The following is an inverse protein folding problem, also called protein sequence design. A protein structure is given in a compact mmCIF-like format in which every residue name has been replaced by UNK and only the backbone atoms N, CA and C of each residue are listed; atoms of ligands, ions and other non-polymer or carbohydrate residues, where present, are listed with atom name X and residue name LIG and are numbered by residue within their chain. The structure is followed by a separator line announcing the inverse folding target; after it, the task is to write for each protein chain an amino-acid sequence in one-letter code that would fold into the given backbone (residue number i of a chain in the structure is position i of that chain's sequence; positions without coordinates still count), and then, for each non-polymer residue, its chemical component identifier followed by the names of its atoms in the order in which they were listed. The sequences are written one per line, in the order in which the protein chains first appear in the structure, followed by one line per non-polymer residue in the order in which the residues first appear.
data_IF_569771786760
#
_entry.id   IF_569771786760
#
_cell.length_a   1.000
_cell.length_b   1.000
_cell.length_c   1.000
_cell.angle_alpha   90.00
_cell.angle_beta   90.00
_cell.angle_gamma   90.00
#
_symmetry.space_group_name_H-M   'P 1'
#
loop_
_entity.id
_entity.type
_entity.pdbx_description
1 polymer ?
#
# COMPACT_ATOMS: atom_id res chain seq x y z
N UNK A 1 28.20 5.63 1.75
CA UNK A 1 27.89 6.82 1.48
C UNK A 1 26.30 6.61 1.19
N UNK A 2 25.30 8.11 1.92
CA UNK A 2 24.13 7.67 1.84
C UNK A 2 22.87 8.16 0.60
N UNK A 3 23.16 7.16 0.10
CA UNK A 3 21.68 7.14 -1.40
C UNK A 3 20.90 8.23 -1.10
N UNK A 4 20.40 7.88 -0.24
CA UNK A 4 19.11 8.89 0.57
C UNK A 4 19.70 10.36 1.19
N UNK A 5 20.93 10.75 0.89
CA UNK A 5 21.22 12.03 1.00
C UNK A 5 21.16 12.45 -0.39
N UNK A 6 21.92 11.85 -1.62
CA UNK A 6 21.68 12.28 -2.81
C UNK A 6 20.20 12.32 -3.18
N UNK A 7 19.48 11.74 -2.91
CA UNK A 7 18.02 11.78 -3.09
C UNK A 7 16.83 12.82 -2.84
N UNK A 8 17.03 13.18 -1.36
CA UNK A 8 16.86 14.58 -0.85
C UNK A 8 17.59 15.58 -1.83
N UNK A 9 18.94 15.95 -1.52
CA UNK A 9 19.87 16.47 -2.54
C UNK A 9 18.85 17.23 -3.44
N UNK A 10 19.04 16.04 -4.48
CA UNK A 10 18.83 16.01 -5.70
C UNK A 10 16.92 16.37 -6.04
N UNK A 11 16.33 16.28 -4.60
CA UNK A 11 14.39 16.74 -5.42
C UNK A 11 14.89 18.33 -4.46
N UNK A 12 15.24 18.07 -3.48
CA UNK A 12 15.10 19.63 -3.24
C UNK A 12 16.20 20.78 -4.35
N UNK A 13 17.24 20.21 -5.00
CA UNK A 13 17.79 20.94 -6.25
C UNK A 13 16.61 21.51 -7.35
N UNK A 14 15.89 20.11 -7.71
CA UNK A 14 14.70 20.53 -8.99
C UNK A 14 13.93 21.42 -8.27
N UNK A 15 13.60 21.24 -6.53
CA UNK A 15 12.25 22.32 -6.75
C UNK A 15 12.60 23.72 -6.50
N UNK A 16 13.94 24.03 -5.83
CA UNK A 16 15.11 25.31 -6.42
C UNK A 16 14.28 26.02 -7.88
N UNK A 17 14.63 24.60 -8.82
CA UNK A 17 15.11 25.11 -9.68
C UNK A 17 13.44 25.84 -10.09
N UNK A 18 12.53 24.82 -10.41
CA UNK A 18 11.31 24.89 -10.48
C UNK A 18 10.73 26.79 -9.72
N UNK A 19 10.82 26.69 -8.99
CA UNK A 19 10.65 27.83 -8.04
C UNK A 19 11.31 29.24 -8.30
N UNK A 20 13.02 28.84 -8.97
CA UNK A 20 13.26 30.34 -9.77
C UNK A 20 12.45 30.43 -11.02
N UNK A 21 12.20 29.46 -11.65
CA UNK A 21 11.39 29.31 -13.03
C UNK A 21 10.03 30.26 -13.12
N UNK A 22 9.22 29.86 -11.95
CA UNK A 22 8.33 30.42 -11.47
C UNK A 22 8.54 32.21 -10.99
N UNK A 23 9.20 32.27 -10.51
CA UNK A 23 9.66 33.56 -10.06
C UNK A 23 10.24 34.45 -11.00
N UNK A 24 11.14 33.96 -11.85
CA UNK A 24 11.75 34.86 -13.49
C UNK A 24 10.15 34.63 -14.64
N UNK A 25 9.06 33.96 -14.32
CA UNK A 25 7.67 34.01 -15.34
C UNK A 25 6.97 34.61 -14.36
N UNK A 26 6.97 35.13 -12.69
CA UNK A 26 6.47 36.11 -12.60
C UNK A 26 6.79 37.44 -12.55
N UNK A 27 8.26 37.43 -12.42
CA UNK A 27 8.79 39.05 -12.79
C UNK A 27 8.90 39.16 -14.41
N UNK A 28 8.93 38.87 -15.06
CA UNK A 28 8.66 39.10 -16.57
C UNK A 28 6.65 39.27 -16.41
N UNK A 29 5.94 38.94 -15.90
CA UNK A 29 4.27 38.90 -15.86
C UNK A 29 4.27 40.40 -15.29
N UNK A 30 4.72 40.98 -14.80
CA UNK A 30 5.23 42.02 -13.49
C UNK A 30 5.78 42.95 -14.80
N UNK A 31 6.78 42.87 -14.93
CA UNK A 31 7.75 43.80 -16.28
C UNK A 31 6.92 44.09 -16.98
N UNK A 32 5.76 43.56 -18.04
CA UNK A 32 5.01 43.46 -19.23
C UNK A 32 4.46 44.26 -18.52
N UNK A 33 3.39 44.13 -17.47
CA UNK A 33 2.37 44.75 -17.05
C UNK A 33 2.64 46.42 -16.69
N UNK A 34 3.64 46.83 -15.92
CA UNK A 34 4.51 47.87 -15.46
C UNK A 34 4.86 48.34 -16.81
N UNK A 35 5.05 47.94 -17.99
CA UNK A 35 5.29 48.24 -19.41
C UNK A 35 4.38 48.80 -20.09
N UNK A 36 3.68 48.05 -20.14
CA UNK A 36 1.54 48.69 -20.47
C UNK A 36 1.17 49.50 -19.66
N UNK A 37 0.95 49.46 -18.35
CA UNK A 37 0.70 50.83 -18.00
C UNK A 37 1.66 52.15 -18.21
N UNK A 38 3.14 51.94 -18.24
CA UNK A 38 3.62 53.41 -18.84
C UNK A 38 3.34 53.44 -20.19
N UNK A 39 2.84 52.50 -21.44
CA UNK A 39 2.54 53.13 -22.31
C UNK A 39 1.10 53.73 -22.28
N UNK A 40 0.28 53.27 -21.56
CA UNK A 40 -1.13 53.38 -21.40
C UNK A 40 -1.02 54.91 -21.01
N UNK A 41 -0.03 55.47 -20.02
CA UNK A 41 0.19 56.95 -19.74
C UNK A 41 0.79 57.57 -20.43
N UNK A 42 1.16 57.36 -21.53
CA UNK A 42 2.10 57.92 -22.33
C UNK A 42 0.68 58.21 -23.71
N UNK A 43 0.37 56.97 -23.68
CA UNK A 43 -1.26 57.49 -24.66
C UNK A 43 -2.08 58.41 -24.12
N UNK A 44 -2.42 58.03 -23.36
CA UNK A 44 -3.33 59.26 -22.21
C UNK A 44 -2.95 60.92 -22.43
N UNK A 45 -1.07 61.08 -21.99
CA UNK A 45 -0.28 62.40 -21.88
C UNK A 45 -0.66 62.74 -23.33
N UNK A 46 -0.22 61.90 -24.65
CA UNK A 46 -0.29 61.64 -25.90
C UNK A 46 -1.45 62.79 -26.13
N UNK A 47 -3.36 61.61 -26.06
CA UNK A 47 -4.19 62.08 -26.42
C UNK A 47 -4.99 63.57 -25.59
N UNK A 48 -4.28 63.66 -24.33
CA UNK A 48 -4.47 65.05 -23.60
C UNK A 48 -3.69 65.92 -23.96
N UNK A 49 -2.86 66.10 -24.63
CA UNK A 49 -2.04 67.32 -25.27
C UNK A 49 -2.85 67.55 -26.74
N UNK A 50 -3.52 66.48 -27.48
CA UNK A 50 -4.48 66.62 -28.87
C UNK A 50 -5.84 66.87 -28.11
N UNK A 51 -6.31 67.28 -27.09
CA UNK A 51 -7.52 67.17 -26.44
C UNK A 51 -7.24 68.85 -25.97
N UNK A 52 -6.10 69.51 -25.37
CA UNK A 52 -6.27 70.50 -25.21
C UNK A 52 -6.09 71.77 -25.80
N UNK A 53 -5.94 71.22 -27.20
CA UNK A 53 -5.86 72.14 -28.67
C UNK A 53 -7.03 72.24 -29.07
N UNK A 54 -7.97 71.73 -29.06
CA UNK A 54 -9.46 71.80 -29.93
C UNK A 54 -10.69 71.98 -28.95
N UNK A 55 -10.69 72.55 -27.93
CA UNK A 55 -11.60 73.13 -26.86
C UNK A 55 -11.41 74.84 -27.55
N UNK A 56 -11.73 75.23 -28.32
CA UNK A 56 -12.72 76.31 -28.40
C UNK A 56 -13.28 76.17 -29.91
N UNK A 57 -14.84 75.46 -29.97
CA UNK A 57 -15.79 76.04 -30.49
C UNK A 57 -16.92 75.05 -30.34
N UNK A 58 -18.25 75.23 -29.80
CA UNK A 58 -19.58 74.79 -30.27
C UNK A 58 -20.31 73.42 -29.19
N UNK A 59 -21.18 74.15 -28.41
CA UNK A 59 -22.72 74.11 -28.01
C UNK A 59 -22.88 72.61 -28.91
N UNK A 60 -23.62 71.75 -28.77
CA UNK A 60 -24.89 71.72 -28.96
C UNK A 60 -25.26 70.19 -28.64
N UNK A 61 -26.63 70.27 -28.01
CA UNK A 61 -27.62 69.33 -27.36
C UNK A 61 -27.31 68.20 -27.54
N UNK A 62 -28.24 66.67 -26.78
CA UNK A 62 -29.13 66.04 -26.73
C UNK A 62 -29.22 64.65 -27.56
N UNK A 63 -29.07 63.89 -26.60
CA UNK A 63 -29.98 62.73 -26.03
C UNK A 63 -29.18 61.09 -26.28
N UNK A 64 -28.75 60.47 -25.57
CA UNK A 64 -29.83 59.76 -25.04
C UNK A 64 -30.37 58.37 -25.81
N UNK A 65 -29.42 57.16 -25.60
CA UNK A 65 -29.94 55.84 -25.79
C UNK A 65 -29.20 54.78 -25.15
N UNK A 66 -29.38 54.00 -24.13
CA UNK A 66 -28.91 52.80 -23.74
C UNK A 66 -29.25 51.43 -24.72
N UNK A 67 -28.56 50.97 -25.20
CA UNK A 67 -28.89 49.61 -25.55
C UNK A 67 -27.86 48.53 -25.55
N UNK A 68 -28.27 47.93 -24.02
CA UNK A 68 -27.91 46.65 -23.58
C UNK A 68 -28.16 45.41 -24.22
N UNK A 69 -27.86 44.78 -24.71
CA UNK A 69 -28.11 43.20 -25.45
C UNK A 69 -27.21 41.94 -25.04
N UNK A 70 -27.66 41.50 -23.79
CA UNK A 70 -26.84 40.67 -23.24
C UNK A 70 -26.89 39.28 -24.30
N UNK A 71 -25.55 38.25 -24.13
CA UNK A 71 -25.26 36.99 -24.63
C UNK A 71 -26.64 35.79 -24.58
N UNK A 72 -26.86 34.92 -25.36
CA UNK A 72 -26.27 33.76 -25.45
C UNK A 72 -26.66 32.70 -26.48
N UNK A 73 -25.71 32.06 -27.03
CA UNK A 73 -25.55 30.83 -27.16
C UNK A 73 -24.51 29.99 -28.40
N UNK A 74 -23.66 28.99 -27.98
CA UNK A 74 -22.76 28.66 -28.60
C UNK A 74 -23.12 27.66 -29.34
N UNK A 75 -23.26 26.72 -30.65
CA UNK A 75 -22.88 25.60 -30.76
C UNK A 75 -22.28 25.24 -32.54
N UNK A 76 -21.56 24.56 -31.28
CA UNK A 76 -20.42 22.78 -32.14
C UNK A 76 -20.84 23.41 -33.50
N UNK A 77 -20.08 23.92 -34.92
CA UNK A 77 -20.39 22.86 -35.97
C UNK A 77 -19.29 22.32 -36.05
N UNK A 78 -19.08 21.36 -36.54
CA UNK A 78 -18.07 20.16 -36.69
C UNK A 78 -18.40 19.94 -38.11
N UNK A 79 -17.09 19.81 -39.06
CA UNK A 79 -16.71 18.52 -39.93
C UNK A 79 -17.11 19.75 -41.17
N UNK A 80 -16.04 18.58 -42.50
CA UNK A 80 -15.99 18.99 -43.73
C UNK A 80 -16.33 19.76 -44.78
N UNK A 81 -15.08 20.54 -44.94
CA UNK A 81 -15.34 21.19 -45.77
C UNK A 81 -13.69 20.81 -46.90
N UNK A 82 -13.25 19.63 -47.58
CA UNK A 82 -11.97 19.98 -47.95
C UNK A 82 -12.43 19.83 -49.59
N UNK A 83 -13.32 20.75 -50.06
CA UNK A 83 -12.70 20.41 -51.42
C UNK A 83 -13.42 22.25 -51.88
N UNK A 84 -12.75 22.84 -52.23
CA UNK A 84 -12.16 24.15 -52.89
C UNK A 84 -11.29 24.91 -53.10
N UNK A 85 -10.53 24.32 -53.75
CA UNK A 85 -8.51 24.86 -53.87
C UNK A 85 -8.44 24.75 -55.73
N UNK A 86 -9.33 25.36 -57.18
CA UNK A 86 -9.29 24.95 -57.97
C UNK A 86 -10.34 25.96 -58.74
N UNK A 87 -10.87 27.15 -58.42
CA UNK A 87 -11.55 28.44 -58.41
C UNK A 87 -11.46 29.54 -58.46
N UNK A 88 -10.55 29.70 -58.19
CA UNK A 88 -9.56 31.40 -58.71
C UNK A 88 -8.58 31.77 -58.97
N UNK A 89 -8.13 32.00 -59.95
CA UNK A 89 -7.15 32.48 -60.67
C UNK A 89 -6.37 33.29 -62.22
N UNK A 90 -8.09 33.49 -62.51
CA UNK A 90 -7.76 33.79 -64.24
C UNK A 90 -8.68 35.33 -64.40
N UNK A 91 -10.02 35.82 -63.47
CA UNK A 91 -9.78 37.06 -63.77
C UNK A 91 -10.37 37.87 -63.00
N UNK A 92 -9.24 38.91 -62.76
CA UNK A 92 -8.90 40.32 -62.76
C UNK A 92 -7.62 41.25 -63.58
N UNK A 93 -7.64 41.11 -64.56
CA UNK A 93 -7.02 42.12 -65.48
C UNK A 93 -7.07 42.95 -66.58
N UNK A 94 -8.65 43.13 -66.38
CA UNK A 94 -9.21 43.98 -67.39
C UNK A 94 -10.34 44.79 -66.38
N UNK A 95 -10.20 45.67 -65.70
CA UNK A 95 -11.01 46.70 -65.66
C UNK A 95 -10.58 47.99 -66.10
N UNK A 96 -11.13 47.99 -67.08
CA UNK A 96 -10.45 49.36 -67.96
C UNK A 96 -11.25 50.27 -67.04
N UNK A 97 -10.36 51.65 -66.55
CA UNK A 97 -10.52 52.71 -66.29
C UNK A 97 -11.39 53.71 -67.07
N UNK A 98 -12.96 53.35 -67.14
CA UNK A 98 -13.41 54.45 -68.22
C UNK A 98 -13.95 55.18 -66.51
N UNK A 99 -12.78 56.45 -66.45
CA UNK A 99 -13.23 57.49 -65.80
C UNK A 99 -13.09 58.54 -66.55
N UNK A 100 -14.48 58.50 -67.15
CA UNK A 100 -15.40 59.52 -67.38
C UNK A 100 -16.63 60.02 -66.67
N UNK A 101 -16.42 60.36 -65.39
CA UNK A 101 -18.10 60.66 -64.81
C UNK A 101 -17.41 61.98 -64.96
N UNK A 102 -17.93 62.81 -66.57
CA UNK A 102 -17.98 64.62 -65.88
C UNK A 102 -18.74 65.28 -65.31
N UNK A 103 -19.41 64.13 -63.85
CA UNK A 103 -20.32 65.14 -63.03
C UNK A 103 -19.50 64.57 -61.69
N UNK A 104 -19.09 66.24 -60.79
CA UNK A 104 -18.59 65.96 -59.76
C UNK A 104 -19.65 64.81 -58.48
N UNK A 105 -20.63 64.69 -58.99
CA UNK A 105 -21.20 63.88 -57.89
C UNK A 105 -20.87 62.30 -58.04
N UNK A 106 -20.65 61.98 -59.14
CA UNK A 106 -20.24 60.75 -59.43
C UNK A 106 -18.81 60.28 -58.48
N UNK A 107 -18.06 61.08 -59.05
CA UNK A 107 -16.51 60.98 -58.32
C UNK A 107 -16.80 60.56 -56.62
N UNK A 108 -17.52 61.84 -56.00
CA UNK A 108 -18.27 61.69 -54.89
C UNK A 108 -18.24 60.28 -54.15
N UNK A 109 -19.60 59.64 -55.13
CA UNK A 109 -19.54 58.29 -54.53
C UNK A 109 -18.81 57.50 -54.94
N UNK A 110 -17.79 57.45 -56.11
CA UNK A 110 -16.63 56.71 -56.28
C UNK A 110 -15.93 56.75 -54.81
N UNK A 111 -15.50 58.10 -54.95
CA UNK A 111 -14.53 58.41 -53.19
C UNK A 111 -15.01 57.55 -51.60
N UNK A 112 -16.38 58.30 -51.83
CA UNK A 112 -16.97 56.98 -50.57
C UNK A 112 -17.11 55.59 -50.63
N UNK A 113 -17.07 54.99 -51.86
CA UNK A 113 -17.28 53.31 -52.18
C UNK A 113 -15.79 53.09 -51.94
N UNK A 114 -14.94 53.90 -51.87
CA UNK A 114 -13.83 53.71 -51.88
C UNK A 114 -13.02 53.94 -50.19
N UNK A 115 -13.82 54.88 -49.46
CA UNK A 115 -13.81 54.83 -47.92
C UNK A 115 -14.49 53.67 -47.27
N UNK A 116 -15.51 53.16 -47.47
CA UNK A 116 -16.27 51.89 -47.12
C UNK A 116 -15.58 51.06 -47.48
N UNK A 117 -15.03 51.03 -48.53
CA UNK A 117 -13.74 49.22 -48.60
C UNK A 117 -12.84 49.70 -47.97
N UNK A 118 -12.27 50.73 -47.66
CA UNK A 118 -11.11 51.14 -46.80
C UNK A 118 -11.58 50.44 -45.24
N UNK A 119 -12.71 51.02 -44.60
CA UNK A 119 -13.25 50.99 -43.12
C UNK A 119 -13.65 49.32 -43.70
N UNK A 120 -14.06 48.54 -44.14
CA UNK A 120 -14.70 47.28 -44.65
C UNK A 120 -13.05 46.72 -44.17
N UNK A 121 -12.31 46.99 -44.38
CA UNK A 121 -10.73 46.11 -44.85
C UNK A 121 -10.46 46.17 -43.38
N UNK A 122 -10.18 47.51 -43.11
CA UNK A 122 -9.63 47.73 -41.07
C UNK A 122 -10.41 47.42 -40.14
N UNK A 123 -11.78 46.99 -40.66
CA UNK A 123 -12.39 46.06 -39.66
C UNK A 123 -12.21 44.88 -39.46
N UNK A 124 -11.83 44.26 -40.95
CA UNK A 124 -11.44 42.89 -40.81
C UNK A 124 -10.04 42.42 -40.68
N UNK A 125 -9.21 43.31 -41.01
CA UNK A 125 -8.37 43.48 -40.78
C UNK A 125 -7.72 43.51 -38.79
N UNK A 126 -8.92 44.01 -38.19
CA UNK A 126 -8.62 44.28 -36.97
C UNK A 126 -9.25 42.69 -36.36
N UNK A 127 -10.38 42.20 -36.86
CA UNK A 127 -10.77 40.89 -36.71
C UNK A 127 -10.20 39.99 -36.56
N UNK A 128 -9.38 39.66 -37.63
CA UNK A 128 -8.28 38.52 -37.86
C UNK A 128 -6.99 39.20 -37.15
N UNK A 129 -6.85 40.22 -36.97
CA UNK A 129 -6.08 40.49 -35.66
C UNK A 129 -6.30 39.69 -34.12
N UNK A 130 -7.36 40.14 -33.75
CA UNK A 130 -8.03 39.21 -32.63
C UNK A 130 -8.13 37.47 -32.78
N UNK A 131 -8.51 37.01 -33.88
CA UNK A 131 -8.30 35.81 -33.94
C UNK A 131 -6.94 35.34 -34.26
N UNK A 132 -6.01 35.86 -35.15
CA UNK A 132 -4.71 35.35 -34.77
C UNK A 132 -4.18 35.69 -33.24
N UNK A 133 -4.74 36.44 -32.41
CA UNK A 133 -3.94 36.65 -30.92
C UNK A 133 -4.63 35.79 -30.43
N UNK A 134 -5.53 35.14 -30.49
CA UNK A 134 -6.56 34.05 -29.42
C UNK A 134 -5.87 32.57 -30.16
N UNK A 135 -5.55 32.41 -31.50
CA UNK A 135 -5.01 31.32 -31.92
C UNK A 135 -3.67 31.13 -31.36
N UNK A 136 -2.82 32.11 -31.10
CA UNK A 136 -1.49 32.40 -30.63
C UNK A 136 -1.12 32.06 -29.01
N UNK A 137 -2.66 32.28 -28.48
CA UNK A 137 -2.74 32.12 -26.88
C UNK A 137 -3.22 30.50 -26.91
N UNK A 138 -4.00 30.02 -27.72
CA UNK A 138 -4.34 28.70 -27.95
C UNK A 138 -2.98 27.58 -27.80
N UNK A 139 -1.86 27.95 -28.92
CA UNK A 139 -1.00 27.45 -29.35
C UNK A 139 0.31 27.33 -28.12
N UNK A 140 0.62 28.33 -27.28
CA UNK A 140 0.75 28.11 -26.26
C UNK A 140 0.24 27.55 -24.80
N UNK A 141 -0.72 27.28 -24.74
CA UNK A 141 -1.81 26.86 -24.08
C UNK A 141 -1.15 25.23 -24.26
N UNK A 142 -1.39 24.77 -25.67
CA UNK A 142 -1.06 23.21 -25.94
C UNK A 142 0.50 23.17 -25.93
N UNK A 143 1.09 24.12 -26.06
CA UNK A 143 2.48 23.83 -26.02
C UNK A 143 3.10 23.14 -23.90
N UNK A 144 2.18 24.23 -23.33
CA UNK A 144 2.87 24.17 -21.86
C UNK A 144 2.12 22.69 -21.49
N UNK A 145 0.62 22.17 -22.30
CA UNK A 145 0.29 21.04 -22.02
C UNK A 145 1.27 19.92 -22.10
N UNK A 146 1.40 19.66 -23.53
CA UNK A 146 2.66 18.80 -24.37
C UNK A 146 3.91 19.02 -23.15
N UNK A 147 4.28 19.86 -22.55
CA UNK A 147 5.11 20.00 -21.71
C UNK A 147 4.76 18.99 -20.38
N UNK A 148 3.78 19.65 -19.97
CA UNK A 148 3.67 18.74 -18.84
C UNK A 148 3.22 17.46 -19.28
N UNK A 149 2.88 16.88 -19.98
CA UNK A 149 2.86 15.40 -20.47
C UNK A 149 3.84 14.74 -20.72
N UNK A 150 4.82 15.23 -21.65
CA UNK A 150 6.31 14.87 -21.58
C UNK A 150 6.77 14.76 -20.32
N UNK A 151 6.89 15.45 -19.29
CA UNK A 151 7.61 15.52 -17.82
C UNK A 151 6.62 14.44 -17.30
N UNK A 152 5.23 14.34 -17.10
CA UNK A 152 4.45 12.79 -16.70
C UNK A 152 4.71 11.78 -17.54
N UNK A 153 4.88 11.68 -18.43
CA UNK A 153 5.67 10.22 -19.37
C UNK A 153 6.93 9.98 -18.51
N UNK A 154 8.08 11.13 -18.94
CA UNK A 154 9.44 10.52 -17.94
C UNK A 154 9.28 10.18 -16.63
N UNK A 155 8.44 10.77 -15.90
CA UNK A 155 8.32 10.40 -14.07
C UNK A 155 7.55 9.25 -13.89
N UNK A 156 6.60 9.19 -14.88
CA UNK A 156 6.06 7.55 -15.04
C UNK A 156 7.22 6.07 -15.15
N UNK A 157 7.88 6.92 -16.80
CA UNK A 157 9.29 5.91 -16.70
C UNK A 157 10.12 5.16 -15.54
N UNK A 158 10.54 6.52 -15.05
CA UNK A 158 11.60 6.63 -14.32
C UNK A 158 10.65 5.20 -12.97
N UNK A 159 9.51 5.58 -12.14
CA UNK A 159 9.28 5.23 -11.48
C UNK A 159 8.57 3.59 -11.81
N UNK A 160 8.62 3.04 -13.03
CA UNK A 160 8.23 2.16 -13.75
C UNK A 160 9.68 1.49 -13.14
N UNK A 161 10.86 2.09 -14.04
CA UNK A 161 12.12 1.29 -13.77
C UNK A 161 12.22 0.90 -12.26
N UNK A 162 12.21 2.12 -11.35
CA UNK A 162 12.12 1.43 -10.03
C UNK A 162 11.41 0.75 -9.00
N UNK A 163 10.21 0.65 -9.27
CA UNK A 163 9.00 -0.76 -9.07
C UNK A 163 9.64 -2.11 -9.68
N UNK A 164 10.14 -2.08 -11.17
CA UNK A 164 10.88 -3.25 -11.86
C UNK A 164 11.88 -4.26 -10.79
N UNK A 165 13.00 -3.02 -10.26
CA UNK A 165 14.36 -3.15 -9.45
C UNK A 165 13.54 -3.60 -8.41
N UNK A 166 12.75 -3.50 -7.35
CA UNK A 166 12.31 -3.37 -6.00
C UNK A 166 11.43 -5.29 -6.40
N UNK A 167 10.80 -4.91 -7.53
CA UNK A 167 10.22 -6.57 -8.00
C UNK A 167 11.44 -7.87 -8.52
N UNK A 168 12.45 -7.27 -8.53
CA UNK A 168 13.54 -8.21 -8.82
C UNK A 168 14.08 -8.87 -7.56
N UNK A 169 14.30 -7.51 -6.81
CA UNK A 169 14.58 -7.85 -5.66
C UNK A 169 14.23 -8.52 -4.34
N UNK A 170 12.93 -7.91 -4.46
CA UNK A 170 11.78 -8.98 -3.66
C UNK A 170 11.61 -10.46 -4.16
N UNK A 171 11.59 -10.77 -5.72
CA UNK A 171 11.82 -12.24 -6.03
C UNK A 171 12.86 -12.59 -5.50
N UNK A 172 14.26 -12.42 -5.54
CA UNK A 172 15.50 -12.78 -5.01
C UNK A 172 14.97 -13.33 -3.52
N UNK A 173 14.84 -12.47 -2.87
CA UNK A 173 14.70 -12.55 -1.74
C UNK A 173 13.54 -13.69 -1.56
N UNK A 174 12.37 -13.38 -1.81
CA UNK A 174 11.37 -14.99 -1.72
C UNK A 174 12.30 -15.60 -2.03
N UNK A 175 13.06 -15.85 -3.44
CA UNK A 175 13.34 -17.20 -3.67
C UNK A 175 14.53 -17.96 -2.43
N UNK A 176 15.52 -16.99 -1.89
CA UNK A 176 15.73 -17.28 -1.03
C UNK A 176 15.04 -17.92 0.56
N UNK A 177 14.27 -17.20 0.76
CA UNK A 177 13.39 -17.46 1.76
C UNK A 177 12.44 -18.74 1.22
N UNK A 178 12.05 -19.52 0.54
CA UNK A 178 11.98 -20.71 -0.26
C UNK A 178 12.40 -21.53 -0.37
N UNK A 179 13.87 -21.50 -0.72
CA UNK A 179 15.26 -22.42 -0.25
C UNK A 179 15.58 -22.36 1.06
N UNK A 180 15.66 -21.63 2.09
CA UNK A 180 15.75 -22.19 3.76
C UNK A 180 14.68 -22.66 4.28
N UNK A 181 13.17 -22.27 3.54
CA UNK A 181 11.92 -23.00 3.78
C UNK A 181 12.24 -24.45 3.72
N UNK A 182 12.76 -24.81 2.29
CA UNK A 182 12.73 -26.44 2.16
C UNK A 182 13.50 -27.01 2.63
N UNK A 183 15.14 -26.04 3.33
CA UNK A 183 16.18 -26.87 3.77
C UNK A 183 15.57 -26.71 5.29
N UNK A 184 15.15 -26.54 5.97
CA UNK A 184 14.36 -26.36 7.08
C UNK A 184 13.40 -27.22 7.34
N UNK A 185 12.14 -27.80 6.09
CA UNK A 185 11.29 -28.50 6.16
C UNK A 185 12.35 -29.86 6.16
N UNK A 186 12.96 -30.32 5.10
CA UNK A 186 13.76 -31.01 5.27
C UNK A 186 14.90 -31.54 6.24
N UNK A 187 15.24 -30.47 7.18
CA UNK A 187 15.71 -30.98 8.17
C UNK A 187 14.72 -31.40 9.38
N UNK A 188 13.72 -31.27 9.82
CA UNK A 188 12.37 -31.40 10.26
C UNK A 188 11.68 -32.50 9.74
N UNK A 189 12.01 -32.64 8.54
CA UNK A 189 11.33 -34.39 8.28
C UNK A 189 12.26 -35.22 8.35
N UNK A 190 13.95 -35.01 8.59
CA UNK A 190 14.68 -35.69 9.10
C UNK A 190 14.54 -36.23 10.49
N UNK A 191 14.99 -35.09 11.18
CA UNK A 191 14.52 -35.00 12.67
C UNK A 191 12.98 -36.37 13.11
N UNK A 192 12.24 -35.96 12.65
CA UNK A 192 10.93 -36.78 12.93
C UNK A 192 11.08 -38.28 12.16
N UNK A 193 11.84 -38.19 11.15
CA UNK A 193 12.49 -39.98 10.60
C UNK A 193 12.90 -40.41 11.84
N UNK A 194 14.11 -39.98 12.47
CA UNK A 194 15.01 -40.19 13.48
C UNK A 194 13.95 -40.48 14.73
N UNK A 195 13.55 -39.24 15.13
CA UNK A 195 12.14 -39.85 16.42
C UNK A 195 11.59 -41.45 16.11
N UNK A 196 11.08 -41.18 15.05
CA UNK A 196 10.16 -42.75 14.30
C UNK A 196 11.53 -44.05 14.53
N UNK A 197 12.47 -43.63 13.90
CA UNK A 197 13.56 -45.01 13.88
C UNK A 197 13.80 -45.10 15.49
N UNK A 198 14.01 -44.06 16.11
CA UNK A 198 14.16 -44.86 17.61
C UNK A 198 13.32 -44.81 18.58
N UNK A 199 12.29 -45.19 18.26
CA UNK A 199 10.84 -45.62 18.28
C UNK A 199 10.30 -44.54 19.49
N UNK A 200 10.66 -43.32 19.36
CA UNK A 200 10.15 -42.19 20.68
C UNK A 200 8.79 -41.46 19.78
N UNK A 201 8.14 -40.84 20.69
CA UNK A 201 7.06 -40.27 20.46
C UNK A 201 6.86 -38.83 21.44
N UNK A 202 6.51 -38.66 20.14
CA UNK A 202 6.22 -36.91 21.43
C UNK A 202 4.43 -36.57 21.59
N UNK A 203 4.32 -36.08 22.82
CA UNK A 203 3.88 -35.85 23.48
C UNK A 203 3.44 -34.35 23.96
N UNK A 204 2.28 -33.55 23.45
CA UNK A 204 2.09 -32.35 23.92
C UNK A 204 1.23 -32.11 25.19
N UNK A 205 1.87 -31.46 26.06
CA UNK A 205 0.74 -30.79 27.21
C UNK A 205 -0.59 -30.02 26.82
N UNK A 206 -0.91 -30.13 27.40
CA UNK A 206 -2.72 -29.49 26.39
C UNK A 206 -2.40 -28.22 26.48
N UNK A 207 -1.73 -27.51 27.73
CA UNK A 207 -1.45 -26.03 27.24
C UNK A 207 -0.40 -25.92 25.78
N UNK A 208 0.13 -26.79 25.08
CA UNK A 208 0.89 -26.60 24.10
C UNK A 208 -0.27 -26.21 22.58
N UNK A 209 -1.53 -27.00 22.81
CA UNK A 209 -2.45 -26.77 22.23
C UNK A 209 -3.30 -25.42 21.97
N UNK A 210 -2.98 -24.83 22.76
CA UNK A 210 -3.69 -23.72 23.15
C UNK A 210 -2.75 -22.57 22.15
N UNK A 211 -1.71 -22.77 22.81
CA UNK A 211 -0.64 -21.75 22.09
C UNK A 211 -0.17 -22.16 20.62
N UNK A 212 -0.67 -22.90 19.79
CA UNK A 212 -0.30 -23.55 18.64
C UNK A 212 -1.54 -22.74 18.15
N UNK A 213 -2.87 -22.87 18.30
CA UNK A 213 -4.19 -21.65 18.14
C UNK A 213 -4.46 -20.47 18.01
N UNK A 214 -3.44 -20.19 19.00
CA UNK A 214 -2.97 -18.53 19.04
C UNK A 214 -2.16 -18.04 17.96
N UNK A 215 -1.29 -18.66 17.67
CA UNK A 215 -0.25 -18.36 17.06
C UNK A 215 -0.09 -18.64 15.49
N UNK A 216 -1.45 -19.45 14.86
CA UNK A 216 -2.02 -19.75 13.57
C UNK A 216 -2.76 -19.01 13.63
N UNK A 217 -3.61 -18.46 14.38
CA UNK A 217 -4.82 -17.21 14.16
C UNK A 217 -3.97 -15.74 13.94
N UNK A 218 -3.12 -15.81 14.33
CA UNK A 218 -2.23 -14.52 14.18
C UNK A 218 -1.76 -13.76 12.44
N UNK A 219 -1.30 -15.51 12.01
CA UNK A 219 -0.84 -15.57 10.81
C UNK A 219 -1.65 -15.04 9.45
N UNK A 220 -3.08 -15.25 9.77
CA UNK A 220 -4.04 -15.45 8.50
C UNK A 220 -4.39 -13.56 8.35
N UNK A 221 -3.91 -12.72 8.68
CA UNK A 221 -4.68 -11.52 9.18
C UNK A 221 -3.74 -10.90 7.82
N UNK A 222 -2.62 -11.20 7.60
CA UNK A 222 -1.25 -10.26 6.30
C UNK A 222 -1.52 -10.62 5.61
N UNK A 223 -1.90 -11.51 4.49
CA UNK A 223 -2.12 -11.48 2.77
C UNK A 223 -2.91 -12.07 2.42
N UNK A 224 -4.36 -11.64 2.41
CA UNK A 224 -5.06 -12.21 1.44
C UNK A 224 -5.20 -11.26 0.11
N UNK A 225 -4.73 -12.42 -1.08
CA UNK A 225 -4.95 -12.20 -2.33
C UNK A 225 -6.65 -12.61 -2.31
N UNK A 226 -7.34 -11.30 -2.19
CA UNK A 226 -8.91 -12.35 -2.44
C UNK A 226 -9.38 -12.20 -3.91
N UNK A 227 -9.23 -13.26 -4.38
CA UNK A 227 -9.99 -13.59 -5.62
C UNK A 227 -11.35 -13.10 -5.73
N UNK A 228 -11.79 -11.83 -5.89
CA UNK A 228 -13.21 -11.07 -6.20
C UNK A 228 -13.37 -11.08 -7.50
N UNK A 229 -13.92 -11.92 -8.41
CA UNK A 229 -14.82 -12.05 -9.47
C UNK A 229 -15.93 -10.93 -9.18
N UNK A 230 -15.69 -9.94 -9.60
CA UNK A 230 -17.11 -9.09 -10.55
C UNK A 230 -18.42 -8.67 -9.00
N UNK A 231 -18.05 -7.00 -9.23
CA UNK A 231 -19.53 -6.34 -9.08
C UNK A 231 -18.94 -4.95 -9.48
N UNK A 232 -19.60 -4.28 -10.38
CA UNK A 232 -19.67 -2.85 -10.67
C UNK A 232 -20.13 -2.06 -9.46
N UNK A 233 -19.52 -1.46 -8.92
CA UNK A 233 -20.45 0.05 -8.92
C UNK A 233 -19.24 1.30 -8.61
N UNK A 234 -19.79 2.49 -9.02
CA UNK A 234 -19.08 3.75 -8.85
C UNK A 234 -19.25 4.78 -7.06
N UNK A 235 -18.43 5.32 -7.19
CA UNK A 235 -18.42 6.33 -6.16
C UNK A 235 -17.77 6.53 -4.96
N UNK A 236 -17.59 7.71 -4.66
CA UNK A 236 -16.48 8.34 -3.25
C UNK A 236 -15.23 8.20 -2.49
N UNK A 237 -14.75 9.21 -3.54
CA UNK A 237 -13.59 9.37 -2.51
C UNK A 237 -13.53 9.57 -1.25
N UNK A 238 -12.67 9.35 -0.52
CA UNK A 238 -11.78 10.29 1.31
C UNK A 238 -10.97 9.30 1.20
N UNK A 239 -9.31 9.94 1.34
CA UNK A 239 -9.16 10.26 2.49
C UNK A 239 -8.13 10.34 3.03
N UNK A 240 -6.87 10.49 3.12
CA UNK A 240 -5.28 9.68 3.72
C UNK A 240 -6.04 10.00 5.05
N UNK A 241 -5.68 9.26 6.01
CA UNK A 241 -4.47 9.60 7.10
C UNK A 241 -4.58 8.15 8.20
N UNK A 242 -3.46 7.37 7.44
CA UNK A 242 -2.87 6.14 8.01
C UNK A 242 -1.68 6.49 8.43
N UNK A 243 -2.27 6.94 10.44
CA UNK A 243 -0.73 6.54 11.13
C UNK A 243 -0.52 5.27 11.45
N UNK A 244 0.11 4.67 10.71
CA UNK A 244 1.05 3.13 10.95
C UNK A 244 1.68 3.75 12.16
N UNK A 245 1.54 3.82 13.24
CA UNK A 245 2.51 3.49 14.77
C UNK A 245 3.08 1.79 14.35
N UNK A 246 3.88 1.62 13.91
CA UNK A 246 5.11 -0.19 13.52
C UNK A 246 5.19 0.06 14.88
N UNK A 247 4.67 -0.98 15.56
CA UNK A 247 4.91 -1.60 16.61
C UNK A 247 5.91 -3.01 16.32
N UNK A 248 7.12 -2.82 16.00
CA UNK A 248 7.86 -3.73 15.60
C UNK A 248 8.50 -4.29 17.12
N UNK A 249 7.51 -5.07 17.30
CA UNK A 249 7.58 -5.90 18.85
C UNK A 249 8.98 -7.22 18.00
N UNK A 250 10.03 -7.71 17.95
CA UNK A 250 10.40 -8.67 17.61
C UNK A 250 9.72 -9.83 18.55
N UNK A 251 9.18 -10.92 17.69
CA UNK A 251 8.89 -12.04 18.47
C UNK A 251 9.70 -12.92 18.08
N UNK A 252 10.31 -13.23 18.97
CA UNK A 252 11.11 -14.26 19.44
C UNK A 252 10.66 -15.50 19.35
N UNK A 253 10.96 -16.35 18.99
CA UNK A 253 10.20 -17.81 18.47
C UNK A 253 9.76 -18.30 19.78
N UNK A 254 8.48 -18.34 20.02
CA UNK A 254 7.75 -18.84 21.50
C UNK A 254 8.54 -20.64 21.64
N UNK A 255 9.25 -20.57 22.33
CA UNK A 255 9.49 -22.33 22.56
C UNK A 255 8.63 -22.97 23.64
N UNK A 256 8.11 -23.85 22.53
CA UNK A 256 7.15 -24.83 22.79
C UNK A 256 7.91 -26.46 23.44
N UNK A 257 8.92 -25.48 23.91
CA UNK A 257 9.86 -27.13 24.86
C UNK A 257 9.13 -27.12 26.01
N UNK A 258 8.68 -26.58 26.82
CA UNK A 258 8.02 -26.68 27.98
C UNK A 258 6.59 -27.49 27.86
N UNK A 259 6.23 -27.62 26.81
CA UNK A 259 4.75 -28.08 26.59
C UNK A 259 4.79 -29.38 25.25
N UNK A 260 6.26 -30.22 25.63
CA UNK A 260 6.75 -31.43 24.13
C UNK A 260 7.09 -32.08 24.92
N UNK A 261 7.01 -33.08 25.47
CA UNK A 261 8.22 -34.09 25.57
C UNK A 261 7.95 -35.38 24.92
N UNK A 262 9.32 -35.96 24.94
CA UNK A 262 10.06 -37.44 24.04
C UNK A 262 9.64 -38.08 24.89
N UNK A 263 8.67 -39.29 24.48
CA UNK A 263 8.68 -40.66 25.69
C UNK A 263 8.95 -41.92 23.90
N UNK A 264 9.81 -42.95 24.85
CA UNK A 264 9.59 -44.15 24.01
C UNK A 264 7.58 -44.40 23.90
N UNK A 265 8.20 -45.39 22.67
CA UNK A 265 6.55 -46.07 21.80
C UNK A 265 6.09 -47.01 23.01
N UNK A 266 6.84 -47.74 23.68
CA UNK A 266 6.03 -48.64 24.81
C UNK A 266 5.31 -47.57 26.18
N UNK A 267 6.09 -46.50 26.39
CA UNK A 267 5.57 -46.04 27.74
C UNK A 267 4.45 -45.09 27.31
N UNK A 268 4.53 -44.66 25.89
CA UNK A 268 3.16 -43.74 25.76
C UNK A 268 1.87 -44.57 25.71
N UNK A 269 2.31 -45.92 25.07
CA UNK A 269 1.02 -46.89 24.74
C UNK A 269 1.06 -47.37 26.27
N UNK A 270 1.43 -47.62 27.17
CA UNK A 270 1.01 -47.76 28.44
C UNK A 270 0.38 -46.32 29.13
N UNK A 271 1.19 -45.48 28.90
CA UNK A 271 0.09 -44.24 29.25
C UNK A 271 -0.82 -44.12 28.83
N UNK A 272 -1.02 -44.65 27.74
CA UNK A 272 -2.80 -44.21 26.93
C UNK A 272 -3.82 -45.00 27.45
N UNK A 273 -3.54 -46.04 28.29
CA UNK A 273 -4.69 -47.38 29.31
C UNK A 273 -5.01 -46.68 29.87
N UNK A 274 -4.36 -45.71 30.98
CA UNK A 274 -4.53 -45.16 31.88
C UNK A 274 -5.09 -43.41 31.65
N UNK A 275 -6.95 -43.75 32.94
CA UNK A 275 -7.12 -42.35 32.27
C UNK A 275 -6.55 -41.29 33.20
N UNK A 276 -6.66 -40.16 32.54
CA UNK A 276 -6.26 -38.67 32.59
C UNK A 276 -5.99 -37.90 31.44
N UNK A 277 -6.43 -36.26 32.27
CA UNK A 277 -6.51 -35.20 31.18
C UNK A 277 -4.47 -34.83 30.60
N UNK A 278 -3.93 -34.61 31.25
CA UNK A 278 -2.90 -34.41 31.44
C UNK A 278 -1.60 -35.70 31.61
N UNK A 279 -0.16 -35.75 30.78
CA UNK A 279 0.90 -36.32 31.48
C UNK A 279 0.85 -36.49 33.00
N UNK A 280 0.99 -35.57 33.42
CA UNK A 280 1.57 -35.42 34.82
C UNK A 280 0.37 -36.51 35.91
N UNK A 281 -1.03 -36.18 35.20
CA UNK A 281 -1.96 -36.51 36.62
C UNK A 281 -1.43 -38.05 35.93
N UNK A 282 -1.54 -38.40 35.04
CA UNK A 282 -1.20 -40.14 34.48
C UNK A 282 -0.20 -40.68 35.11
N UNK A 283 0.90 -39.67 34.96
CA UNK A 283 1.98 -40.05 35.74
C UNK A 283 2.22 -40.39 37.74
N UNK A 284 1.25 -39.20 37.93
CA UNK A 284 1.30 -39.00 39.55
C UNK A 284 -0.25 -40.22 39.89
N UNK A 285 -0.97 -41.13 39.18
CA UNK A 285 -1.80 -42.09 39.20
C UNK A 285 -0.83 -43.50 39.20
N UNK A 286 -0.13 -43.76 38.18
CA UNK A 286 0.90 -44.93 38.27
C UNK A 286 1.44 -44.86 39.54
N UNK A 287 2.13 -43.69 40.07
CA UNK A 287 2.97 -43.75 41.64
C UNK A 287 2.35 -43.93 42.40
N UNK A 288 0.70 -43.37 42.58
CA UNK A 288 -0.18 -43.45 43.79
C UNK A 288 0.05 -45.23 43.91
N UNK A 289 -0.52 -45.86 42.68
CA UNK A 289 -0.93 -47.54 42.91
C UNK A 289 0.26 -48.21 43.07
N UNK A 290 1.69 -47.68 42.58
CA UNK A 290 2.63 -48.14 42.98
C UNK A 290 3.15 -48.36 44.94
N UNK A 291 3.44 -46.98 45.11
CA UNK A 291 3.05 -46.73 46.70
C UNK A 291 2.02 -47.91 47.60
N UNK A 292 0.62 -48.14 46.81
CA UNK A 292 -0.14 -48.59 47.23
C UNK A 292 -0.05 -50.15 47.21
N UNK A 293 0.36 -50.39 45.79
CA UNK A 293 0.99 -52.36 46.18
C UNK A 293 2.72 -52.05 46.84
N UNK A 294 3.06 -51.35 46.92
CA UNK A 294 4.43 -51.25 47.60
C UNK A 294 4.13 -51.65 49.10
N UNK A 295 2.94 -50.91 49.77
CA UNK A 295 2.41 -50.81 51.05
C UNK A 295 1.71 -52.27 50.95
N UNK A 296 1.16 -53.11 50.35
CA UNK A 296 0.39 -53.89 50.50
C UNK A 296 1.59 -55.12 50.94
N UNK A 297 2.71 -55.16 49.40
CA UNK A 297 4.14 -56.02 49.78
C UNK A 297 4.34 -56.04 50.98
N UNK A 298 4.39 -54.76 51.31
CA UNK A 298 4.99 -54.73 52.99
C UNK A 298 4.49 -55.45 54.19
N UNK A 299 3.17 -55.09 54.28
CA UNK A 299 2.25 -55.36 54.79
C UNK A 299 2.48 -57.08 54.85
N UNK A 300 2.23 -58.17 54.08
CA UNK A 300 2.27 -59.19 53.89
C UNK A 300 3.81 -59.69 54.11
N UNK A 301 4.88 -58.86 53.53
CA UNK A 301 6.06 -59.62 54.42
C UNK A 301 5.67 -59.20 55.94
N UNK A 302 5.13 -58.11 56.30
CA UNK A 302 5.28 -58.13 57.99
C UNK A 302 4.47 -59.13 58.52
N UNK A 303 3.17 -59.73 57.75
CA UNK A 303 2.37 -60.82 58.24
C UNK A 303 3.39 -61.82 57.80
N UNK A 304 3.84 -62.29 57.06
CA UNK A 304 4.39 -63.41 56.81
C UNK A 304 5.67 -63.39 57.53
N UNK A 305 6.50 -62.80 58.17
CA UNK A 305 7.66 -62.57 59.46
C UNK A 305 6.74 -62.79 60.52
N UNK A 306 5.82 -62.36 61.12
CA UNK A 306 4.89 -62.52 62.25
C UNK A 306 4.72 -64.20 61.90
N UNK A 307 3.95 -64.74 60.86
CA UNK A 307 4.10 -65.46 61.44
C UNK A 307 5.09 -67.26 60.99
N UNK A 308 6.20 -66.48 60.45
CA UNK A 308 7.47 -67.61 60.45
C UNK A 308 7.87 -67.35 61.87
N UNK A 309 7.86 -65.86 63.04
CA UNK A 309 8.13 -65.90 63.75
C UNK A 309 7.03 -66.69 64.94
N UNK A 310 5.97 -66.89 64.62
CA UNK A 310 5.14 -67.51 65.17
C UNK A 310 5.14 -69.51 65.03
N UNK A 311 5.71 -69.65 63.89
CA UNK A 311 6.44 -70.82 63.83
C UNK A 311 7.16 -71.39 64.35
N UNK A 312 8.41 -70.67 64.57
CA UNK A 312 9.95 -70.67 65.20
C UNK A 312 9.50 -70.71 66.70
N UNK A 313 8.08 -70.04 67.10
CA UNK A 313 8.10 -70.05 68.85
C UNK A 313 7.28 -71.00 69.01
N UNK A 314 6.41 -71.96 68.29
CA UNK A 314 5.43 -73.25 68.28
C UNK A 314 6.72 -74.56 67.79
N UNK A 315 7.31 -74.36 67.75
CA UNK A 315 9.22 -75.06 67.42
C UNK A 315 9.99 -75.26 68.38
N UNK A 316 9.96 -73.86 69.21
CA UNK A 316 10.79 -73.75 70.12
C UNK A 316 9.83 -74.38 71.47
N UNK A 317 8.65 -74.37 71.47
CA UNK A 317 7.72 -74.73 71.96
C UNK A 317 7.32 -76.38 72.43
N UNK A 318 7.31 -77.04 70.85
CA UNK A 318 7.34 -78.59 70.85
C UNK A 318 8.84 -78.61 71.26
N UNK A 319 9.46 -78.18 70.62
CA UNK A 319 11.14 -78.91 71.28
C UNK A 319 11.37 -78.85 72.76
N UNK A 320 11.14 -77.89 73.47
CA UNK A 320 10.64 -77.77 74.89
C UNK A 320 9.58 -79.35 75.77
N UNK A 321 8.68 -78.93 74.80
CA UNK A 321 8.22 -80.24 75.27
C UNK A 321 8.42 -81.66 74.88
N UNK A 322 9.34 -82.18 73.75
CA UNK A 322 9.53 -83.21 73.78
C UNK A 322 10.81 -83.27 74.76
N UNK A 323 11.80 -82.58 74.90
CA UNK A 323 12.92 -82.28 75.98
C UNK A 323 12.22 -82.76 77.22
N UNK A 324 11.15 -82.58 77.91
CA UNK A 324 10.43 -82.65 78.52
C UNK A 324 9.99 -84.17 78.76
N UNK A 325 8.72 -84.52 78.11
CA UNK A 325 8.69 -85.81 78.28
C UNK A 325 9.85 -86.99 77.59
N UNK A 326 10.83 -86.62 77.47
CA UNK A 326 12.30 -87.33 77.87
C UNK A 326 13.14 -87.65 79.11
N UNK A 327 12.67 -86.34 79.59
CA UNK A 327 13.01 -86.01 80.98
C UNK A 327 12.22 -86.69 82.02
N UNK A 328 11.04 -86.82 81.80
CA UNK A 328 10.08 -87.56 82.58
C UNK A 328 10.14 -88.85 82.17
N UNK A 329 10.23 -89.09 80.87
CA UNK A 329 10.10 -90.74 80.88
C UNK A 329 11.89 -91.39 81.82
N UNK A 330 12.56 -90.44 81.70
CA UNK A 330 14.09 -91.00 82.29
C UNK A 330 13.82 -91.47 83.87
N UNK A 331 12.89 -90.06 84.14
CA UNK A 331 12.73 -90.32 86.18
C UNK A 331 11.96 -91.11 85.98
N UNK A 332 10.66 -91.52 85.08
CA UNK A 332 9.93 -92.95 85.76
C UNK A 332 10.63 -94.00 85.75
N UNK A 333 11.07 -94.34 84.72
CA UNK A 333 12.58 -95.49 84.53
C UNK A 333 13.47 -95.37 85.67
N UNK A 334 14.09 -94.52 86.77
CA UNK A 334 14.89 -94.49 87.81
C UNK A 334 14.27 -94.91 88.96
N UNK A 335 12.86 -94.99 88.99
CA UNK A 335 11.83 -94.89 90.48
C UNK A 335 11.27 -96.03 90.41
N UNK A 336 11.58 -97.19 89.97
CA UNK A 336 11.33 -98.82 90.14
C UNK A 336 12.13 -99.55 89.99
#
# INVERSE_FOLDING_TARGET
FNIIVFLVYSKNKAEARLAARKQARAKEIRLRLMERQQKEIAENESSDRYNHSDLSHANHQGNGDHISMRCRNNQMISRESRTSSYASSRRSSQESLDLCGDSPRDLKHYLHELEEKLRKTLISNAQLDNEKQSFVYQIDLFKDEMEEQEENYLRLQRDFKEKSRNFEQLKRDNEKLRFDFKCFKDALEERDQLIKKADLVIIRNNDGKKILSKLCRSKLVNGGIETKSNLLNSDEINGEQNDEQETNQNQQPVLLTDSISLISKEAAEMLSEIEGESLESKLSEILSERKSMQNQINSLKNDLENERNRIDSLTDSLAASSSNLSSDKQAEIQSN
#
